data_IF_891555374029
#
_entry.id   IF_891555374029
#
_cell.length_a   1.000
_cell.length_b   1.000
_cell.length_c   1.000
_cell.angle_alpha   90.00
_cell.angle_beta   90.00
_cell.angle_gamma   90.00
#
_symmetry.space_group_name_H-M   'P 1'
#
loop_
_entity.id
_entity.type
_entity.pdbx_description
1 polymer ?
#
# COMPACT_ATOMS: atom_id res chain seq x y z
N UNK A 1 -0.17 0.21 22.13
CA UNK A 1 -1.07 1.13 21.81
C UNK A 1 -1.21 1.38 20.24
N UNK A 2 -0.50 1.59 19.82
CA UNK A 2 0.56 2.17 18.16
C UNK A 2 -0.70 0.85 17.04
N UNK A 3 -0.07 -0.53 17.71
CA UNK A 3 -0.73 -1.56 16.77
C UNK A 3 -2.29 -1.41 16.37
N UNK A 4 -3.01 -1.73 17.74
CA UNK A 4 -4.33 -1.58 17.80
C UNK A 4 -4.80 -0.50 16.83
N UNK A 5 -4.43 1.16 16.90
CA UNK A 5 -4.57 1.84 15.86
C UNK A 5 -4.59 1.93 13.93
N UNK A 6 -3.44 0.79 14.22
CA UNK A 6 -2.90 0.62 12.86
C UNK A 6 -3.96 -0.12 12.42
N UNK A 7 -4.11 -1.15 12.91
CA UNK A 7 -5.39 -2.20 13.14
C UNK A 7 -6.23 -2.25 12.34
N UNK A 8 -7.23 -0.96 13.27
CA UNK A 8 -8.62 -0.41 13.58
C UNK A 8 -8.17 0.61 11.84
N UNK A 9 -7.43 1.39 11.82
CA UNK A 9 -7.30 2.02 10.47
C UNK A 9 -7.24 1.15 9.29
N UNK A 10 -6.49 0.14 9.04
CA UNK A 10 -6.34 -0.80 8.05
C UNK A 10 -7.66 -1.61 7.80
N UNK A 11 -8.25 -1.80 8.67
CA UNK A 11 -9.60 -2.11 8.90
C UNK A 11 -10.82 -2.01 7.84
N UNK A 12 -11.07 -0.38 8.04
CA UNK A 12 -11.61 0.54 8.04
C UNK A 12 -10.91 1.15 6.64
N UNK A 13 -9.91 1.65 6.21
CA UNK A 13 -9.89 1.32 4.73
C UNK A 13 -9.99 0.24 3.89
N UNK A 14 -9.85 -0.95 4.37
CA UNK A 14 -10.37 -2.06 3.54
C UNK A 14 -11.69 -2.19 3.28
N UNK A 15 -12.72 -2.12 4.56
CA UNK A 15 -14.37 -1.57 4.43
C UNK A 15 -14.72 -0.49 3.56
N UNK A 16 -14.04 1.23 3.43
CA UNK A 16 -14.11 1.67 2.55
C UNK A 16 -13.92 1.54 0.88
N UNK A 17 -12.47 0.79 1.11
CA UNK A 17 -12.47 0.34 -0.77
C UNK A 17 -13.73 -0.84 -0.86
N UNK A 18 -14.02 -1.42 -0.27
CA UNK A 18 -15.26 -2.41 -0.48
C UNK A 18 -16.41 -1.72 -1.22
N UNK A 19 -16.90 -0.69 0.10
CA UNK A 19 -18.22 -0.04 -0.60
C UNK A 19 -17.84 0.77 -1.54
N UNK A 20 -16.79 1.38 -1.74
CA UNK A 20 -16.54 2.47 -3.30
C UNK A 20 -16.68 0.91 -4.31
N UNK A 21 -16.24 0.39 -4.10
CA UNK A 21 -16.25 -0.95 -5.38
C UNK A 21 -17.46 -1.47 -5.36
N UNK A 22 -17.98 -1.75 -4.74
CA UNK A 22 -19.40 -2.29 -4.80
C UNK A 22 -20.37 -1.12 -5.58
N UNK A 23 -20.38 0.32 -5.40
CA UNK A 23 -20.98 1.10 -5.63
C UNK A 23 -20.57 1.40 -6.66
N UNK A 24 -19.05 1.02 -7.29
CA UNK A 24 -19.03 1.06 -8.83
C UNK A 24 -19.60 0.16 -10.05
N UNK A 25 -20.02 -1.03 -9.30
CA UNK A 25 -20.24 -2.34 -9.94
C UNK A 25 -18.99 -2.91 -10.60
N UNK A 26 -17.72 -2.75 -10.28
CA UNK A 26 -16.74 -3.38 -10.55
C UNK A 26 -16.46 -4.80 -9.79
N UNK A 27 -16.17 -5.46 -10.12
CA UNK A 27 -15.75 -7.13 -9.79
C UNK A 27 -14.41 -6.12 -8.09
N UNK A 28 -14.63 -6.70 -7.07
CA UNK A 28 -13.71 -6.74 -6.05
C UNK A 28 -12.57 -6.90 -6.41
N UNK A 29 -12.16 -7.48 -7.14
CA UNK A 29 -10.06 -7.75 -7.73
C UNK A 29 -10.09 -6.54 -8.34
N UNK A 30 -10.50 -6.16 -9.21
CA UNK A 30 -10.69 -4.82 -10.00
C UNK A 30 -10.18 -3.81 -9.24
N UNK A 31 -11.06 -3.59 -8.11
CA UNK A 31 -11.53 -2.55 -7.05
C UNK A 31 -10.23 -2.97 -6.14
N UNK A 32 -10.04 -3.94 -6.02
CA UNK A 32 -8.35 -3.51 -4.83
C UNK A 32 -7.43 -3.53 -5.63
N UNK A 33 -7.21 -4.20 -7.06
CA UNK A 33 -5.74 -3.69 -7.27
C UNK A 33 -5.47 -2.48 -7.74
N UNK A 34 -7.06 -1.48 -7.92
CA UNK A 34 -6.74 0.00 -8.30
C UNK A 34 -7.25 0.83 -7.15
N UNK A 35 -8.25 0.91 -6.43
CA UNK A 35 -8.48 1.70 -5.50
C UNK A 35 -7.91 1.59 -4.29
N UNK A 36 -7.51 0.51 -3.58
CA UNK A 36 -6.31 -0.21 -2.64
C UNK A 36 -5.14 0.04 -3.18
N UNK A 37 -4.26 0.02 -4.37
CA UNK A 37 -3.27 0.57 -4.45
C UNK A 37 -2.84 1.70 -5.07
N UNK A 38 -3.95 2.60 -5.44
CA UNK A 38 -4.33 4.25 -5.66
C UNK A 38 -3.70 4.46 -3.79
N UNK A 39 -4.55 4.10 -3.24
CA UNK A 39 -4.83 4.53 -1.04
C UNK A 39 -3.31 4.06 -1.02
N UNK A 40 -2.47 3.11 -1.48
CA UNK A 40 -1.18 3.18 -0.71
C UNK A 40 -0.20 3.44 -1.39
N UNK A 41 0.20 4.25 -2.90
CA UNK A 41 0.85 4.84 -3.41
C UNK A 41 1.00 6.47 -3.38
N UNK A 42 -0.52 6.99 -2.99
CA UNK A 42 -0.28 8.82 -2.94
C UNK A 42 0.70 8.87 -1.33
N UNK A 43 0.32 8.47 -0.23
CA UNK A 43 1.04 9.14 0.86
C UNK A 43 2.68 8.40 0.76
N UNK A 44 2.88 7.26 -0.21
CA UNK A 44 4.46 7.40 -0.43
C UNK A 44 5.18 8.12 -1.19
N UNK A 45 4.12 8.68 -2.36
CA UNK A 45 4.47 9.44 -3.53
C UNK A 45 4.40 11.35 -2.59
N UNK A 46 3.07 11.75 -1.71
CA UNK A 46 3.74 12.65 -0.63
C UNK A 46 4.92 12.74 0.00
N UNK A 47 5.19 11.55 0.80
CA UNK A 47 6.30 11.31 1.79
C UNK A 47 7.48 11.27 0.99
N UNK A 48 7.48 11.00 -0.46
CA UNK A 48 8.91 11.53 -1.17
C UNK A 48 9.11 12.74 -1.62
N UNK A 49 8.14 13.73 -1.90
CA UNK A 49 8.04 14.60 -2.66
C UNK A 49 8.26 15.30 -1.24
N UNK A 50 8.11 15.72 -0.34
CA UNK A 50 8.66 16.41 0.60
C UNK A 50 10.42 15.80 1.45
N UNK A 51 10.61 15.08 1.33
CA UNK A 51 12.17 14.40 1.04
C UNK A 51 12.56 15.30 0.52
N UNK A 52 12.41 15.06 -0.67
CA UNK A 52 13.07 16.01 -2.27
C UNK A 52 13.07 17.61 -1.69
N UNK A 53 11.63 17.81 -1.44
CA UNK A 53 11.87 19.15 -1.03
C UNK A 53 12.62 19.97 0.05
N UNK A 54 13.53 18.73 0.90
CA UNK A 54 14.33 18.89 2.13
C UNK A 54 15.73 19.45 1.64
N UNK A 55 15.74 18.81 -0.03
CA UNK A 55 16.94 19.25 -0.07
C UNK A 55 17.89 17.42 -0.47
N UNK A 56 17.44 16.65 0.52
CA UNK A 56 18.11 15.13 0.68
C UNK A 56 17.58 14.22 -0.31
N UNK A 57 17.41 14.72 -1.88
CA UNK A 57 16.73 14.25 -3.11
C UNK A 57 17.23 12.49 -3.15
N UNK A 58 18.84 12.33 -3.10
CA UNK A 58 19.42 10.71 -2.78
C UNK A 58 18.90 9.97 -2.03
N UNK A 59 18.19 10.50 -0.51
CA UNK A 59 17.52 9.78 0.39
C UNK A 59 15.99 9.48 0.15
N UNK A 60 15.64 10.27 -0.70
CA UNK A 60 14.00 10.20 -0.88
C UNK A 60 14.07 8.61 -1.97
N UNK A 61 15.22 9.09 -3.09
CA UNK A 61 15.34 7.87 -4.28
C UNK A 61 15.66 6.49 -3.41
N UNK A 62 16.42 6.64 -2.58
CA UNK A 62 16.81 5.08 -2.01
C UNK A 62 15.55 4.70 -1.07
N UNK A 63 15.01 5.37 -0.55
CA UNK A 63 13.50 5.28 0.46
C UNK A 63 12.52 4.42 -0.22
N UNK A 64 12.22 5.55 -1.39
CA UNK A 64 11.41 4.87 -2.68
C UNK A 64 11.86 3.80 -2.86
N UNK A 65 13.03 3.60 -3.94
CA UNK A 65 13.40 2.00 -4.12
C UNK A 65 13.17 0.92 -3.19
N UNK A 66 13.83 1.29 -1.88
CA UNK A 66 13.77 0.09 -0.42
C UNK A 66 12.43 -0.02 -0.89
N UNK A 67 11.23 0.63 -0.45
CA UNK A 67 10.18 0.55 0.04
C UNK A 67 9.50 -0.13 -1.24
N UNK A 68 9.82 0.05 -2.31
CA UNK A 68 9.21 -1.02 -3.62
C UNK A 68 9.79 -2.37 -3.59
N UNK A 69 10.87 -2.32 -3.71
CA UNK A 69 11.52 -3.68 -3.67
C UNK A 69 11.03 -4.48 -2.42
N UNK A 70 11.06 -4.00 -1.63
CA UNK A 70 10.54 -5.03 -0.27
C UNK A 70 8.81 -4.98 0.23
N UNK A 71 8.03 -3.95 -0.59
CA UNK A 71 6.80 -4.37 -0.75
C UNK A 71 6.35 -5.72 -2.01
N UNK A 72 7.38 -5.87 -2.90
CA UNK A 72 7.36 -7.03 -4.00
C UNK A 72 7.79 -7.88 -3.66
N UNK A 73 8.87 -7.97 -2.47
CA UNK A 73 9.90 -9.40 -1.78
C UNK A 73 8.87 -9.95 -0.82
N UNK A 74 8.11 -9.24 -0.40
CA UNK A 74 7.22 -9.09 0.97
C UNK A 74 6.04 -9.19 0.98
N UNK A 75 5.10 -8.75 0.66
CA UNK A 75 4.15 -8.50 0.12
C UNK A 75 3.34 -9.62 -0.77
N UNK A 76 4.21 -10.08 -1.67
CA UNK A 76 3.93 -10.64 -3.22
C UNK A 76 4.82 -12.15 -2.57
N UNK A 77 5.91 -12.01 -2.30
CA UNK A 77 6.88 -13.05 -1.85
C UNK A 77 6.15 -14.19 -1.23
N UNK A 78 5.99 -13.15 0.26
CA UNK A 78 5.33 -13.83 1.60
C UNK A 78 4.13 -14.75 1.41
N UNK A 79 2.92 -14.33 0.89
CA UNK A 79 1.34 -15.06 0.45
C UNK A 79 1.64 -15.64 -0.81
N UNK A 80 2.48 -15.71 -1.83
CA UNK A 80 2.79 -16.61 -2.51
C UNK A 80 3.56 -18.48 -2.12
N UNK A 81 4.40 -18.01 -1.31
CA UNK A 81 5.40 -18.69 -0.45
C UNK A 81 4.26 -19.54 0.55
N UNK A 82 3.38 -18.67 1.12
CA UNK A 82 2.44 -19.68 2.32
C UNK A 82 1.52 -20.50 1.54
N UNK A 83 1.20 -20.29 0.04
CA UNK A 83 0.03 -20.99 -0.54
C UNK A 83 1.00 -21.65 -1.35
N UNK A 84 2.50 -21.92 -1.53
CA UNK A 84 2.99 -23.02 -2.00
C UNK A 84 2.77 -24.09 -1.16
N UNK A 85 3.68 -23.37 0.02
CA UNK A 85 3.79 -24.63 0.95
C UNK A 85 2.53 -25.01 1.99
N UNK A 86 1.60 -24.30 1.54
CA UNK A 86 0.05 -24.77 2.45
C UNK A 86 -0.68 -26.07 1.29
#
# INVERSE_FOLDING_TARGET
MSIAWIGGLSYLTVWMVTVIGYTLGIPDSVSGITILAAGTSVPELVSSVIVVRTGLGNMAIFNLLGSYIFDILFCLGVPWLIKTLM
#
